data_IF_561756699343
#
_entry.id   IF_561756699343
#
_cell.length_a   1.000
_cell.length_b   1.000
_cell.length_c   1.000
_cell.angle_alpha   90.00
_cell.angle_beta   90.00
_cell.angle_gamma   90.00
#
_symmetry.space_group_name_H-M   'P 1'
#
loop_
_entity.id
_entity.type
_entity.pdbx_description
1 polymer ?
#
# COMPACT_ATOMS: atom_id res chain seq x y z
N UNK A 1 3.41 15.15 6.73
CA UNK A 1 2.86 14.17 7.05
C UNK A 1 3.40 12.97 6.61
N UNK A 2 3.96 11.98 7.62
CA UNK A 2 4.36 10.80 6.85
C UNK A 2 3.22 9.19 7.05
N UNK A 3 3.31 8.61 5.74
CA UNK A 3 2.55 7.48 6.21
C UNK A 3 3.24 6.31 5.91
N UNK A 4 3.09 5.25 6.67
CA UNK A 4 3.87 4.02 6.21
C UNK A 4 3.06 3.23 6.27
N UNK A 5 2.88 2.86 4.53
CA UNK A 5 2.28 1.34 4.29
C UNK A 5 2.89 -0.02 4.35
N UNK A 6 1.89 -0.91 4.54
CA UNK A 6 2.51 -2.54 4.88
C UNK A 6 1.78 -3.39 4.27
N UNK A 7 1.76 -3.98 2.42
CA UNK A 7 0.89 -4.80 1.94
C UNK A 7 1.39 -6.22 1.96
N UNK A 8 0.18 -6.93 2.19
CA UNK A 8 0.68 -8.62 2.18
C UNK A 8 -0.38 -9.17 1.45
N UNK A 9 -0.01 -10.00 0.33
CA UNK A 9 -0.70 -11.06 -0.54
C UNK A 9 0.06 -11.32 -2.31
N UNK A 10 -0.43 -12.52 -2.43
CA UNK A 10 -0.05 -12.88 -3.81
C UNK A 10 -0.18 -11.29 -4.45
N UNK A 11 -0.95 -10.30 -4.45
CA UNK A 11 -0.91 -8.84 -5.60
C UNK A 11 -0.10 -7.89 -4.68
N UNK A 12 0.89 -8.20 -3.68
CA UNK A 12 1.19 -6.58 -2.78
C UNK A 12 2.17 -6.03 -3.81
N UNK A 13 2.96 -6.97 -4.72
CA UNK A 13 3.60 -5.83 -5.62
C UNK A 13 3.36 -5.12 -6.81
N UNK A 14 2.17 -5.66 -7.23
CA UNK A 14 1.24 -4.57 -7.78
C UNK A 14 0.38 -3.97 -7.23
N UNK A 15 0.09 -3.91 -6.40
CA UNK A 15 -1.20 -3.45 -5.44
C UNK A 15 -0.02 -1.72 -4.95
N UNK A 16 0.96 -2.51 -4.54
CA UNK A 16 1.87 -1.24 -4.39
C UNK A 16 2.57 -0.13 -5.31
N UNK A 17 2.57 -1.37 -6.60
CA UNK A 17 2.94 -0.21 -7.83
C UNK A 17 2.05 0.62 -8.20
N UNK A 18 0.73 0.50 -8.13
CA UNK A 18 -0.35 1.33 -8.34
C UNK A 18 -0.98 2.45 -7.84
N UNK A 19 -0.54 1.84 -6.69
CA UNK A 19 -0.97 2.99 -5.29
C UNK A 19 0.34 4.03 -5.30
N UNK A 20 2.06 3.98 -5.98
CA UNK A 20 2.74 4.70 -6.02
C UNK A 20 2.91 5.60 -6.97
N UNK A 21 1.65 5.00 -8.12
CA UNK A 21 1.71 5.08 -9.69
C UNK A 21 0.85 6.41 -9.36
N UNK A 22 0.24 6.90 -8.43
CA UNK A 22 -0.74 7.99 -8.38
C UNK A 22 -0.20 9.09 -8.19
N UNK A 23 -0.94 10.31 -8.89
CA UNK A 23 -0.58 11.74 -8.78
C UNK A 23 0.04 12.20 -7.49
N UNK A 24 -1.07 11.94 -6.62
CA UNK A 24 -1.39 12.72 -5.40
C UNK A 24 -0.62 11.70 -4.53
N UNK A 25 0.07 10.90 -4.73
CA UNK A 25 0.82 9.81 -3.64
C UNK A 25 2.64 10.41 -4.11
N UNK A 26 3.37 10.51 -3.05
CA UNK A 26 4.54 11.01 -2.69
C UNK A 26 5.04 9.93 -2.25
N UNK A 27 6.13 9.02 -2.52
CA UNK A 27 7.02 8.43 -1.77
C UNK A 27 7.99 7.15 -2.65
N UNK A 28 8.33 6.20 -1.49
CA UNK A 28 9.20 5.31 -2.05
C UNK A 28 8.55 4.02 -1.44
N UNK A 29 8.55 2.69 -2.33
CA UNK A 29 8.47 1.06 -1.40
C UNK A 29 9.67 0.13 -2.02
N UNK A 30 9.43 -1.11 -1.34
CA UNK A 30 10.08 -1.75 -1.43
C UNK A 30 10.04 -3.03 -1.04
N UNK A 31 9.76 -4.32 -1.85
CA UNK A 31 9.44 -5.64 -1.51
C UNK A 31 10.26 -5.51 -0.18
N UNK A 32 9.72 -7.04 0.60
CA UNK A 32 10.05 -7.59 1.83
C UNK A 32 10.80 -8.75 1.52
N UNK A 33 11.88 -8.48 1.79
CA UNK A 33 13.10 -9.67 1.39
C UNK A 33 12.79 -10.78 2.39
N UNK A 34 11.67 -11.46 2.85
CA UNK A 34 11.97 -12.79 3.60
C UNK A 34 11.68 -13.99 3.47
N UNK A 35 12.90 -14.38 3.54
CA UNK A 35 13.65 -15.95 2.95
C UNK A 35 12.73 -16.66 3.96
N UNK A 36 12.01 -16.67 5.38
CA UNK A 36 10.89 -17.38 6.29
C UNK A 36 9.86 -17.17 6.11
N UNK A 37 9.27 -16.40 5.34
CA UNK A 37 7.82 -16.59 5.02
C UNK A 37 7.43 -17.17 3.29
N UNK A 38 7.86 -18.90 3.58
CA UNK A 38 7.38 -19.28 2.43
C UNK A 38 5.64 -18.83 2.32
N UNK A 39 5.78 -18.36 0.90
CA UNK A 39 4.39 -18.39 -0.35
C UNK A 39 3.50 -16.69 0.14
N UNK A 40 3.95 -16.34 1.24
CA UNK A 40 2.91 -14.67 1.15
C UNK A 40 4.17 -13.39 0.61
N UNK A 41 3.82 -13.11 -0.51
CA UNK A 41 4.38 -11.78 -1.09
C UNK A 41 4.48 -10.54 -0.48
N UNK A 42 4.69 -9.84 0.19
CA UNK A 42 4.45 -8.22 0.90
C UNK A 42 5.77 -7.12 0.02
N UNK A 43 5.28 -6.25 0.31
CA UNK A 43 5.60 -4.72 0.16
C UNK A 43 5.66 -3.93 1.30
N UNK A 44 6.85 -2.41 2.07
CA UNK A 44 6.53 -1.78 2.77
C UNK A 44 7.08 -0.46 2.14
N UNK A 45 5.80 0.47 1.90
CA UNK A 45 6.34 1.79 1.44
C UNK A 45 5.94 3.13 2.19
N UNK A 46 6.68 4.19 1.85
CA UNK A 46 6.42 5.30 2.68
C UNK A 46 5.98 6.17 2.03
N UNK A 47 4.57 7.13 2.78
CA UNK A 47 4.21 8.53 1.30
C UNK A 47 4.87 9.43 2.02
N UNK A 48 5.50 10.08 2.02
CA UNK A 48 5.78 11.43 2.51
C UNK A 48 5.41 12.59 2.57
N UNK A 49 4.11 13.28 1.23
CA UNK A 49 3.75 14.30 0.71
C UNK A 49 2.36 13.65 0.22
N UNK A 50 1.73 14.46 0.45
CA UNK A 50 0.25 14.32 -0.07
C UNK A 50 -0.39 15.71 -0.67
N UNK A 51 -1.06 15.85 -1.76
CA UNK A 51 -1.55 17.08 -2.55
C UNK A 51 -3.31 16.91 -2.23
N UNK A 52 -3.46 17.59 -1.59
CA UNK A 52 -5.61 17.71 -1.25
C UNK A 52 -5.76 17.49 -0.28
N UNK A 53 -4.73 17.18 0.89
CA UNK A 53 -5.36 17.23 2.35
C UNK A 53 -5.51 15.89 2.84
N UNK A 54 -6.05 15.62 4.06
CA UNK A 54 -5.96 14.31 4.45
C UNK A 54 -7.06 13.44 4.09
N UNK A 55 -8.69 14.19 3.54
CA UNK A 55 -9.69 13.49 3.74
C UNK A 55 -9.69 12.94 1.83
N UNK A 56 -9.19 13.62 1.12
CA UNK A 56 -9.01 13.09 -0.21
C UNK A 56 -7.85 11.94 -0.32
N UNK A 57 -7.16 11.68 0.48
CA UNK A 57 -5.99 10.35 0.58
C UNK A 57 -7.13 9.51 1.09
N UNK A 58 -7.73 9.20 2.48
CA UNK A 58 -8.43 8.17 2.78
C UNK A 58 -9.14 7.85 1.78
N UNK A 59 -10.21 8.28 0.83
CA UNK A 59 -11.00 7.87 -0.04
C UNK A 59 -10.12 7.00 -1.03
N UNK A 60 -9.01 7.88 -1.88
CA UNK A 60 -7.79 7.38 -2.70
C UNK A 60 -7.54 5.95 -2.10
N UNK A 61 -6.91 5.97 -0.83
CA UNK A 61 -6.84 4.92 -0.42
C UNK A 61 -7.83 3.38 -0.24
N UNK A 62 -8.99 4.04 0.05
CA UNK A 62 -10.06 3.21 0.05
C UNK A 62 -10.01 2.48 -1.21
N UNK A 63 -10.35 3.33 -2.34
CA UNK A 63 -10.71 2.79 -3.46
C UNK A 63 -9.56 1.97 -4.14
N UNK A 64 -8.80 2.01 -3.98
CA UNK A 64 -7.67 1.66 -4.24
C UNK A 64 -7.63 0.05 -3.24
N UNK A 65 -7.67 0.24 -2.22
CA UNK A 65 -7.89 -1.12 -1.29
C UNK A 65 -9.48 -1.87 -1.87
N UNK A 66 -9.90 -1.95 -2.15
CA UNK A 66 -11.55 -2.18 -2.58
C UNK A 66 -10.85 -2.89 -4.05
N UNK A 67 -10.62 -2.25 -5.01
CA UNK A 67 -9.96 -2.94 -6.44
C UNK A 67 -9.39 -3.94 -6.33
N UNK A 68 -7.99 -3.84 -5.22
CA UNK A 68 -7.18 -4.62 -4.90
C UNK A 68 -7.95 -6.19 -4.32
N UNK A 69 -8.18 -5.51 -3.62
CA UNK A 69 -8.71 -6.94 -2.36
C UNK A 69 -9.90 -7.44 -2.96
N UNK A 70 -10.50 -7.01 -4.29
CA UNK A 70 -11.84 -7.77 -4.56
C UNK A 70 -10.96 -8.92 -5.74
N UNK A 71 -9.52 -8.73 -5.92
CA UNK A 71 -8.79 -9.62 -6.58
C UNK A 71 -8.51 -9.13 -8.14
N UNK A 72 -8.16 -7.86 -8.29
CA UNK A 72 -7.60 -7.64 -9.36
C UNK A 72 -6.66 -8.26 -10.45
N UNK A 73 -7.12 -8.84 -11.46
CA UNK A 73 -6.61 -10.07 -11.97
C UNK A 73 -6.38 -11.23 -11.45
N UNK A 74 -6.95 -11.61 -10.54
CA UNK A 74 -6.44 -12.88 -9.95
C UNK A 74 -5.93 -12.87 -8.96
N UNK A 75 -5.10 -11.81 -8.30
CA UNK A 75 -4.30 -11.91 -7.24
C UNK A 75 -4.64 -10.83 -5.93
N UNK A 76 -5.19 -11.28 -4.78
CA UNK A 76 -5.27 -10.12 -4.24
C UNK A 76 -4.53 -9.39 -3.15
N UNK A 77 -4.68 -8.47 -2.08
CA UNK A 77 -3.82 -8.34 -1.34
C UNK A 77 -4.99 -8.93 -0.12
N UNK A 78 -4.48 -9.20 1.00
CA UNK A 78 -4.58 -10.01 2.10
C UNK A 78 -4.96 -9.15 3.38
N UNK A 79 -4.39 -8.23 3.08
CA UNK A 79 -3.64 -7.26 4.62
C UNK A 79 -3.35 -6.01 4.08
N UNK A 80 -3.39 -5.05 4.97
CA UNK A 80 -2.82 -3.62 4.58
C UNK A 80 -2.92 -3.08 6.07
N UNK A 81 -1.69 -2.32 6.29
CA UNK A 81 -1.16 -1.97 7.08
C UNK A 81 -0.56 -0.58 6.98
N UNK A 82 -1.15 0.77 7.53
CA UNK A 82 -1.18 2.01 7.61
C UNK A 82 -0.68 2.50 8.97
N UNK A 83 0.58 3.07 9.36
CA UNK A 83 1.11 3.81 10.27
C UNK A 83 1.27 4.96 9.95
N UNK A 84 0.80 6.24 10.92
CA UNK A 84 1.21 7.64 11.04
C UNK A 84 2.35 7.81 11.90
N UNK A 85 2.84 9.07 11.72
CA UNK A 85 4.07 9.01 12.58
C UNK A 85 3.97 9.10 14.19
N UNK A 86 3.01 8.76 14.75
CA UNK A 86 3.21 8.37 16.07
C UNK A 86 2.73 6.92 16.20
N UNK A 87 2.51 6.24 15.22
CA UNK A 87 1.96 4.45 15.83
C UNK A 87 0.47 5.10 16.04
N UNK A 88 -0.14 5.71 16.04
CA UNK A 88 -1.23 5.81 16.09
C UNK A 88 -2.06 6.00 14.72
#
# INVERSE_FOLDING_TARGET
MQIQISVEGEGAIAATTDLFSMPDINGTWKPVDETEREAVLATVGTIVGVVGGSLAIAEQLRKWYKEHHAGKNGKTIEKVLLVGQNGQ
#
